data_IF_559200652009
#
_entry.id   IF_559200652009
#
_cell.length_a   1.000
_cell.length_b   1.000
_cell.length_c   1.000
_cell.angle_alpha   90.00
_cell.angle_beta   90.00
_cell.angle_gamma   90.00
#
_symmetry.space_group_name_H-M   'P 1'
#
loop_
_entity.id
_entity.type
_entity.pdbx_description
1 polymer ?
#
# COMPACT_ATOMS: atom_id res chain seq x y z
N UNK A 1 14.44 -12.42 33.10
CA UNK A 1 15.40 -11.50 32.49
C UNK A 1 14.98 -10.27 32.29
N UNK A 2 15.73 -9.23 32.92
CA UNK A 2 15.37 -8.03 32.95
C UNK A 2 14.26 -7.18 31.60
N UNK A 3 13.51 -6.64 31.88
CA UNK A 3 12.70 -5.77 31.19
C UNK A 3 13.81 -4.55 30.78
N UNK A 4 14.08 -4.07 30.47
CA UNK A 4 15.18 -2.95 30.12
C UNK A 4 13.81 -2.04 29.71
N UNK A 5 12.71 -1.88 30.09
CA UNK A 5 11.55 -0.20 29.87
C UNK A 5 11.57 -0.61 28.62
N UNK A 6 12.33 -0.67 27.29
CA UNK A 6 12.55 0.03 26.01
C UNK A 6 10.84 -0.17 25.82
N UNK A 7 10.63 1.17 24.51
CA UNK A 7 9.68 1.03 23.68
C UNK A 7 9.52 -0.36 22.67
N UNK A 8 7.87 -0.66 22.76
CA UNK A 8 7.94 -2.16 22.12
C UNK A 8 7.87 -1.33 20.67
N UNK A 9 8.00 -2.66 20.03
CA UNK A 9 7.84 -2.11 18.33
C UNK A 9 6.02 -2.92 18.32
N UNK A 10 5.50 -1.95 17.43
CA UNK A 10 3.80 -2.45 17.36
C UNK A 10 4.41 -3.29 16.11
N UNK A 11 3.77 -4.83 16.49
CA UNK A 11 4.04 -5.79 15.51
C UNK A 11 2.92 -5.86 13.64
N UNK A 12 1.83 -5.05 14.38
CA UNK A 12 1.34 -4.30 12.77
C UNK A 12 1.87 -3.55 12.09
N UNK A 13 2.56 -2.68 12.47
CA UNK A 13 3.17 -2.06 12.11
C UNK A 13 4.46 -2.41 11.33
N UNK A 14 5.05 -3.36 11.99
CA UNK A 14 6.14 -3.82 11.65
C UNK A 14 5.75 -5.30 10.21
N UNK A 15 4.59 -5.97 10.92
CA UNK A 15 4.07 -6.25 8.73
C UNK A 15 3.50 -5.30 7.92
N UNK A 16 2.84 -4.22 8.13
CA UNK A 16 2.61 -3.18 7.08
C UNK A 16 3.98 -2.47 6.18
N UNK A 17 4.71 -2.23 7.10
CA UNK A 17 6.56 -1.92 7.03
C UNK A 17 7.01 -2.68 6.02
N UNK A 18 7.12 -4.25 6.13
CA UNK A 18 7.40 -5.27 5.04
C UNK A 18 6.67 -5.29 4.20
N UNK A 19 5.77 -5.30 3.89
CA UNK A 19 4.57 -4.92 2.98
C UNK A 19 5.46 -4.12 1.91
N UNK A 20 5.36 -2.51 2.37
CA UNK A 20 5.27 -1.58 1.84
C UNK A 20 6.86 -1.70 0.99
N UNK A 21 7.83 -2.09 1.84
CA UNK A 21 9.43 -2.49 1.72
C UNK A 21 9.32 -3.77 0.36
N UNK A 22 8.96 -5.03 0.48
CA UNK A 22 8.44 -5.33 -0.76
C UNK A 22 7.87 -4.79 -1.99
N UNK A 23 6.76 -4.01 -2.19
CA UNK A 23 6.58 -2.94 -2.78
C UNK A 23 7.36 -2.20 -3.43
N UNK A 24 7.72 -1.80 -2.68
CA UNK A 24 8.99 -0.34 -3.05
C UNK A 24 9.66 -1.20 -3.90
N UNK A 25 10.56 -2.21 -3.42
CA UNK A 25 11.35 -2.91 -4.16
C UNK A 25 11.08 -3.46 -5.71
N UNK A 26 9.40 -4.07 -5.72
CA UNK A 26 8.78 -4.25 -7.04
C UNK A 26 8.90 -3.37 -8.04
N UNK A 27 8.12 -2.45 -7.26
CA UNK A 27 8.04 -1.11 -8.29
C UNK A 27 9.40 -0.71 -8.53
N UNK A 28 10.46 -0.66 -7.85
CA UNK A 28 11.63 0.06 -8.40
C UNK A 28 12.60 -0.54 -9.01
N UNK A 29 12.48 -1.85 -9.03
CA UNK A 29 13.49 -2.38 -9.47
C UNK A 29 12.64 -3.89 -10.73
N UNK A 30 11.48 -4.38 -10.37
CA UNK A 30 10.71 -4.82 -11.51
C UNK A 30 10.28 -4.04 -12.46
N UNK A 31 9.77 -3.40 -12.33
CA UNK A 31 8.89 -2.23 -13.19
C UNK A 31 9.44 -0.85 -13.74
N UNK A 32 10.41 -0.72 -12.70
CA UNK A 32 11.49 0.80 -12.89
C UNK A 32 10.64 1.80 -13.21
N UNK A 33 9.60 1.97 -12.20
CA UNK A 33 8.85 2.76 -11.94
C UNK A 33 9.34 2.94 -10.38
N UNK A 34 8.41 4.69 -10.40
CA UNK A 34 9.01 5.60 -8.93
C UNK A 34 7.89 5.72 -8.15
N UNK A 35 7.83 4.71 -6.84
CA UNK A 35 7.07 4.87 -5.90
C UNK A 35 7.49 6.23 -4.82
N UNK A 36 6.40 7.03 -4.20
CA UNK A 36 5.88 7.90 -3.67
C UNK A 36 5.61 7.42 -2.31
N UNK A 37 6.14 7.89 -1.13
CA UNK A 37 5.18 7.67 0.12
C UNK A 37 4.10 8.25 0.46
N UNK A 38 3.62 8.25 0.80
CA UNK A 38 2.49 9.14 1.67
C UNK A 38 2.65 9.24 3.18
N UNK A 39 2.93 10.19 3.78
CA UNK A 39 3.51 10.38 5.18
C UNK A 39 1.87 10.10 5.77
N UNK A 40 2.10 9.26 7.04
CA UNK A 40 1.16 8.86 8.05
C UNK A 40 0.15 9.84 8.61
N UNK A 41 0.76 10.81 9.11
CA UNK A 41 -0.06 11.73 9.27
C UNK A 41 -1.09 12.48 8.40
N UNK A 42 -1.03 12.18 7.08
CA UNK A 42 -1.74 12.49 5.93
C UNK A 42 -2.27 11.52 5.13
N UNK A 43 -2.68 10.25 6.07
CA UNK A 43 -2.99 9.02 5.13
C UNK A 43 -4.22 8.98 5.50
N UNK A 44 -5.00 8.96 4.16
CA UNK A 44 -6.82 8.52 4.26
C UNK A 44 -7.51 7.47 3.61
N UNK A 45 -6.38 6.21 3.72
CA UNK A 45 -6.59 5.19 3.00
C UNK A 45 -5.60 5.30 1.98
N UNK A 46 -4.14 5.78 1.05
CA UNK A 46 -3.51 5.79 0.45
C UNK A 46 -2.33 6.06 0.96
N UNK A 47 -1.66 4.97 0.68
CA UNK A 47 -0.11 4.91 1.22
C UNK A 47 0.96 5.55 0.31
N UNK A 48 0.77 5.00 -0.82
CA UNK A 48 1.44 5.89 -1.88
C UNK A 48 1.16 6.25 -3.01
N UNK A 49 2.04 6.50 -3.86
CA UNK A 49 1.74 6.57 -5.39
C UNK A 49 2.75 6.09 -6.41
N UNK A 50 2.35 5.51 -7.54
CA UNK A 50 3.54 5.25 -8.44
C UNK A 50 3.02 5.46 -9.57
N UNK A 51 4.03 6.55 -10.00
CA UNK A 51 4.72 7.19 -11.54
C UNK A 51 5.07 6.11 -12.42
N UNK A 52 4.15 6.38 -13.67
CA UNK A 52 4.70 5.31 -14.86
C UNK A 52 6.26 5.89 -15.47
N UNK A 53 6.81 5.12 -15.27
CA UNK A 53 7.93 5.45 -16.58
C UNK A 53 8.11 4.86 -17.75
N UNK A 54 8.23 5.26 -18.78
CA UNK A 54 8.11 4.29 -20.52
C UNK A 54 9.74 5.36 -20.90
N UNK A 55 10.87 4.34 -21.54
CA UNK A 55 11.75 4.27 -21.98
C UNK A 55 12.30 5.83 -21.40
N UNK A 56 12.26 5.68 -19.85
CA UNK A 56 13.71 5.94 -19.20
C UNK A 56 12.74 7.56 -18.80
N UNK A 57 10.93 7.76 -19.32
CA UNK A 57 10.72 9.02 -19.25
C UNK A 57 9.44 9.59 -18.14
N UNK A 58 9.19 9.85 -17.08
CA UNK A 58 8.39 9.89 -16.66
C UNK A 58 7.19 10.74 -17.31
N UNK A 59 6.09 10.02 -16.91
CA UNK A 59 4.63 9.77 -18.06
C UNK A 59 3.66 11.21 -17.58
N UNK A 60 3.81 11.91 -16.14
CA UNK A 60 2.85 12.54 -15.41
C UNK A 60 1.88 11.57 -15.21
N UNK A 61 1.88 10.31 -15.12
CA UNK A 61 0.56 9.30 -15.21
C UNK A 61 0.83 8.79 -13.60
N UNK A 62 -0.02 8.98 -12.69
CA UNK A 62 0.45 8.59 -11.36
C UNK A 62 -1.23 7.35 -10.72
N UNK A 63 -0.57 6.41 -10.05
CA UNK A 63 -1.76 5.41 -9.65
C UNK A 63 -1.46 5.65 -7.81
N UNK A 64 -2.42 5.77 -7.10
CA UNK A 64 -2.38 5.53 -5.94
C UNK A 64 -2.88 4.19 -5.38
N UNK A 65 -1.65 4.22 -4.32
CA UNK A 65 -1.88 2.46 -3.90
C UNK A 65 -2.38 2.66 -2.51
N UNK A 66 -3.05 1.40 -2.54
CA UNK A 66 -3.03 1.00 -1.00
C UNK A 66 -2.61 -0.18 -0.64
N UNK A 67 -1.25 -0.37 0.45
CA UNK A 67 -0.72 -1.41 0.20
C UNK A 67 -0.89 -2.28 1.81
N UNK A 68 -1.91 -3.76 1.23
CA UNK A 68 -1.94 -4.32 3.07
C UNK A 68 -1.38 -5.56 2.64
N UNK A 69 -0.82 -6.21 4.25
CA UNK A 69 -0.15 -6.78 4.07
C UNK A 69 -0.28 -7.54 5.72
N UNK A 70 -0.52 -8.69 5.19
CA UNK A 70 -0.94 -10.03 6.76
C UNK A 70 -1.80 -10.98 6.37
N UNK A 71 -1.78 -12.13 7.06
CA UNK A 71 -2.36 -13.64 6.42
C UNK A 71 -3.89 -13.03 6.46
N UNK A 72 -4.33 -12.13 7.35
CA UNK A 72 -6.10 -11.79 7.15
C UNK A 72 -6.28 -11.43 6.20
N UNK A 73 -5.39 -10.64 5.27
CA UNK A 73 -6.07 -10.09 3.77
C UNK A 73 -5.93 -10.90 2.74
N UNK A 74 -4.89 -11.67 3.10
CA UNK A 74 -4.73 -13.01 2.15
C UNK A 74 -5.62 -14.14 2.21
N UNK A 75 -6.21 -14.51 3.12
CA UNK A 75 -7.28 -15.69 3.87
C UNK A 75 -8.74 -15.93 2.80
N UNK A 76 -8.94 -15.60 1.19
CA UNK A 76 -9.45 -15.73 0.55
C UNK A 76 -8.20 -16.27 -1.06
N UNK A 77 -7.66 -17.49 -0.73
CA UNK A 77 -6.75 -17.97 -1.76
C UNK A 77 -8.44 -18.38 -2.86
N UNK A 78 -8.48 -18.24 -3.92
CA UNK A 78 -9.86 -19.01 -4.80
C UNK A 78 -8.89 -19.52 -5.66
N UNK A 79 -9.37 -20.50 -6.36
CA UNK A 79 -8.71 -21.43 -7.18
C UNK A 79 -7.89 -20.52 -8.30
N UNK A 80 -7.73 -19.27 -8.58
CA UNK A 80 -7.11 -18.39 -9.73
C UNK A 80 -6.73 -16.94 -9.30
N UNK A 81 -6.47 -17.21 -7.93
CA UNK A 81 -5.85 -15.96 -7.18
C UNK A 81 -6.82 -15.30 -5.94
N UNK A 82 -6.68 -14.00 -5.38
CA UNK A 82 -7.50 -13.75 -4.20
C UNK A 82 -8.38 -12.95 -4.01
N UNK A 83 -9.02 -12.88 -3.26
CA UNK A 83 -10.62 -12.17 -3.17
C UNK A 83 -10.39 -11.33 -2.13
N UNK A 84 -10.50 -9.96 -2.09
CA UNK A 84 -10.48 -8.70 -1.64
C UNK A 84 -11.88 -8.57 -1.77
N UNK A 85 -12.64 -8.64 -0.17
CA UNK A 85 -13.65 -7.84 0.45
C UNK A 85 -13.60 -6.61 0.60
N UNK A 86 -13.25 -5.54 0.07
CA UNK A 86 -13.05 -4.00 0.67
C UNK A 86 -14.75 -3.56 1.31
N UNK A 87 -14.66 -2.44 2.19
CA UNK A 87 -15.69 -2.08 2.21
C UNK A 87 -15.97 -0.66 1.42
N UNK A 88 -17.71 -0.64 0.93
CA UNK A 88 -17.67 0.38 0.26
C UNK A 88 -17.34 2.45 0.52
N UNK A 89 -17.04 2.02 1.78
CA UNK A 89 -16.33 3.66 1.55
C UNK A 89 -15.50 4.07 1.42
N UNK A 90 -14.70 3.25 0.97
CA UNK A 90 -13.20 3.70 0.39
C UNK A 90 -13.68 3.27 -1.63
N UNK A 91 -14.05 2.57 -1.82
CA UNK A 91 -14.66 3.13 -3.32
C UNK A 91 -15.36 4.13 -3.45
N UNK A 92 -15.97 4.72 -2.60
CA UNK A 92 -17.19 6.05 -2.72
C UNK A 92 -15.66 7.17 -3.04
N UNK A 93 -15.02 7.28 -1.75
CA UNK A 93 -13.66 7.53 -1.70
C UNK A 93 -12.62 8.23 -3.41
N UNK A 94 -12.67 6.61 -3.82
CA UNK A 94 -12.12 6.72 -4.85
C UNK A 94 -12.43 6.91 -6.27
N UNK A 95 -13.88 7.03 -6.18
CA UNK A 95 -14.74 7.39 -7.57
C UNK A 95 -15.37 8.43 -7.27
N UNK A 96 -15.26 9.59 -6.99
CA UNK A 96 -15.77 10.79 -7.15
C UNK A 96 -17.19 10.85 -6.99
N UNK A 97 -17.83 10.63 -5.70
CA UNK A 97 -19.12 10.99 -5.31
C UNK A 97 -19.07 12.61 -5.44
N UNK A 98 -19.62 12.82 -6.82
CA UNK A 98 -20.34 14.44 -6.68
C UNK A 98 -21.43 14.59 -6.00
N UNK A 99 -21.89 14.58 -4.77
CA UNK A 99 -23.23 15.12 -4.12
C UNK A 99 -23.05 16.33 -5.67
N UNK A 100 -24.74 15.71 -5.75
CA UNK A 100 -25.85 16.86 -6.27
C UNK A 100 -26.08 17.79 -5.29
#
# INVERSE_FOLDING_TARGET
MNDFGFPKQNKSQEIGRKGEVYFSHYVTTVLGWIYRTVPQESDFGIDGFVDIVINGSVTGKSIAVQIKCGDSYISKLTAGGFRYDGENRHLNYYILYEPN
#
